data_IF_922811727711
#
_entry.id   IF_922811727711
#
_cell.length_a   1.000
_cell.length_b   1.000
_cell.length_c   1.000
_cell.angle_alpha   90.00
_cell.angle_beta   90.00
_cell.angle_gamma   90.00
#
_symmetry.space_group_name_H-M   'P 1'
#
loop_
_entity.id
_entity.type
_entity.pdbx_description
1 polymer ?
#
# COMPACT_ATOMS: atom_id res chain seq x y z
N UNK A 1 -39.35 -18.31 -3.08
CA UNK A 1 -37.88 -18.10 -2.63
C UNK A 1 -37.33 -18.24 -1.25
N UNK A 2 -36.94 -18.61 -0.70
CA UNK A 2 -36.45 -19.02 0.81
C UNK A 2 -35.03 -18.46 1.06
N UNK A 3 -35.40 -17.25 2.12
CA UNK A 3 -34.33 -15.59 1.93
C UNK A 3 -32.89 -15.78 2.63
N UNK A 4 -32.30 -17.13 2.38
CA UNK A 4 -31.39 -17.85 3.55
C UNK A 4 -30.16 -18.01 2.64
N UNK A 5 -29.60 -18.10 1.14
CA UNK A 5 -28.45 -18.25 1.58
C UNK A 5 -27.34 -16.61 0.23
N UNK A 6 -27.93 -15.80 1.26
CA UNK A 6 -27.07 -14.25 0.28
C UNK A 6 -25.79 -14.35 1.73
N UNK A 7 -24.76 -15.40 1.64
CA UNK A 7 -23.53 -15.29 2.45
C UNK A 7 -23.12 -13.39 2.48
N UNK A 8 -23.22 -12.41 1.57
CA UNK A 8 -22.49 -11.84 1.57
C UNK A 8 -23.32 -10.38 1.31
N UNK A 9 -24.76 -10.55 1.46
CA UNK A 9 -25.59 -9.37 1.42
C UNK A 9 -26.17 -8.84 -0.29
N UNK A 10 -25.18 -9.44 -0.99
CA UNK A 10 -25.66 -9.34 -2.80
C UNK A 10 -26.29 -10.54 -3.57
N UNK A 11 -26.94 -10.49 -4.57
CA UNK A 11 -27.28 -11.82 -5.22
C UNK A 11 -26.18 -12.34 -5.82
N UNK A 12 -25.39 -11.22 -6.56
CA UNK A 12 -24.42 -11.52 -7.74
C UNK A 12 -23.10 -10.84 -7.00
N UNK A 13 -21.90 -11.40 -7.23
CA UNK A 13 -20.79 -10.55 -6.94
C UNK A 13 -20.44 -9.31 -7.01
N UNK A 14 -21.02 -9.22 -8.79
CA UNK A 14 -20.79 -7.59 -8.95
C UNK A 14 -21.33 -6.50 -8.37
N UNK A 15 -23.11 -7.20 -7.21
CA UNK A 15 -23.69 -6.60 -6.54
C UNK A 15 -22.92 -5.87 -5.14
N UNK A 16 -21.55 -6.58 -5.06
CA UNK A 16 -21.26 -6.57 -3.36
C UNK A 16 -19.97 -5.42 -3.76
N UNK A 17 -20.27 -4.32 -2.73
CA UNK A 17 -19.60 -3.16 -3.14
C UNK A 17 -17.75 -3.43 -2.36
N UNK A 18 -18.05 -4.66 -1.98
CA UNK A 18 -16.97 -5.47 -1.05
C UNK A 18 -15.59 -5.75 -1.91
N UNK A 19 -16.93 -6.75 -2.81
CA UNK A 19 -15.63 -7.64 -3.53
C UNK A 19 -15.55 -6.57 -4.69
N UNK A 20 -16.56 -5.89 -5.42
CA UNK A 20 -16.01 -4.78 -6.34
C UNK A 20 -14.55 -3.78 -5.59
N UNK A 21 -14.30 -3.48 -4.59
CA UNK A 21 -13.42 -2.84 -3.81
C UNK A 21 -12.13 -3.59 -3.72
N UNK A 22 -12.29 -4.84 -3.86
CA UNK A 22 -11.28 -6.03 -3.66
C UNK A 22 -10.44 -6.20 -5.12
N UNK A 23 -11.72 -5.91 -5.92
CA UNK A 23 -11.22 -6.37 -7.55
C UNK A 23 -10.07 -4.83 -7.35
N UNK A 24 -11.09 -4.29 -7.60
CA UNK A 24 -9.98 -2.52 -7.38
C UNK A 24 -8.62 -2.68 -7.52
N UNK A 25 -8.83 -2.63 -5.96
CA UNK A 25 -7.43 -2.58 -4.97
C UNK A 25 -6.31 -4.05 -5.36
N UNK A 26 -6.44 -5.01 -6.22
CA UNK A 26 -6.11 -5.99 -6.67
C UNK A 26 -5.56 -5.87 -8.08
N UNK A 27 -6.23 -5.14 -8.94
CA UNK A 27 -5.59 -4.65 -10.32
C UNK A 27 -4.93 -3.24 -10.20
N UNK A 28 -5.27 -2.50 -9.18
CA UNK A 28 -4.74 -1.48 -9.07
C UNK A 28 -3.01 -1.89 -8.22
N UNK A 29 -2.62 -2.71 -7.29
CA UNK A 29 -1.59 -3.45 -6.82
C UNK A 29 -0.85 -4.04 -7.89
N UNK A 30 -1.71 -4.92 -8.84
CA UNK A 30 -0.93 -5.46 -9.61
C UNK A 30 -0.11 -4.42 -10.79
N UNK A 31 -1.00 -3.82 -11.11
CA UNK A 31 0.15 -2.23 -11.96
C UNK A 31 0.95 -1.59 -11.80
N UNK A 32 0.67 -1.30 -9.86
CA UNK A 32 2.17 -0.72 -9.41
C UNK A 32 2.92 -1.63 -9.38
N UNK A 33 3.10 -2.77 -9.28
CA UNK A 33 3.82 -3.98 -9.44
C UNK A 33 4.84 -3.78 -10.55
N UNK A 34 4.14 -4.05 -11.83
CA UNK A 34 4.81 -4.35 -12.88
C UNK A 34 5.50 -2.97 -13.14
N UNK A 35 5.10 -1.41 -13.03
CA UNK A 35 5.44 -0.80 -12.99
C UNK A 35 6.88 -0.66 -11.88
N UNK A 36 6.95 -0.43 -10.63
CA UNK A 36 8.01 -0.85 -9.51
C UNK A 36 8.98 -1.75 -10.13
N UNK A 37 8.68 -2.95 -10.76
CA UNK A 37 9.48 -4.16 -11.02
C UNK A 37 10.71 -3.47 -12.03
N UNK A 38 10.55 -2.53 -13.10
CA UNK A 38 11.27 -2.09 -13.82
C UNK A 38 12.52 -1.12 -13.42
N UNK A 39 11.81 -0.53 -12.32
CA UNK A 39 12.83 -0.12 -10.74
C UNK A 39 13.23 -0.67 -10.21
N UNK A 40 13.32 -1.75 -10.16
CA UNK A 40 13.91 -2.80 -9.27
C UNK A 40 13.23 -2.41 -7.72
N UNK A 41 11.92 -2.38 -7.56
CA UNK A 41 11.46 -1.53 -6.25
C UNK A 41 10.64 -2.31 -5.84
N UNK A 42 10.21 -2.68 -4.58
CA UNK A 42 9.03 -3.16 -3.92
C UNK A 42 7.93 -2.24 -3.62
N UNK A 43 6.70 -2.22 -3.42
CA UNK A 43 5.72 -1.35 -3.16
C UNK A 43 6.35 -1.01 -1.82
N UNK A 44 6.54 -1.65 -0.80
CA UNK A 44 7.15 -1.31 0.35
C UNK A 44 8.34 0.04 0.80
N UNK A 45 9.25 -0.44 -0.38
CA UNK A 45 10.08 0.66 -0.80
C UNK A 45 9.63 2.03 -0.99
N UNK A 46 9.08 1.98 -2.42
CA UNK A 46 8.52 2.97 -3.07
C UNK A 46 7.35 3.83 -2.06
N UNK A 47 6.70 3.60 -0.92
CA UNK A 47 5.97 3.99 -0.04
C UNK A 47 6.67 4.55 0.85
N UNK A 48 8.02 4.23 1.11
CA UNK A 48 8.79 4.67 2.27
C UNK A 48 9.59 6.03 1.72
N UNK A 49 10.11 5.71 0.26
CA UNK A 49 10.38 7.24 -0.79
C UNK A 49 9.56 8.09 -1.15
N UNK A 50 8.17 7.42 -1.30
CA UNK A 50 7.22 8.90 -1.32
C UNK A 50 7.00 9.31 -0.50
N UNK A 51 6.98 8.36 1.12
CA UNK A 51 6.48 9.16 2.56
C UNK A 51 7.96 10.20 2.68
N UNK A 52 8.98 9.90 2.58
CA UNK A 52 10.09 10.64 2.94
C UNK A 52 10.60 11.78 1.85
N UNK A 53 10.38 11.99 0.79
CA UNK A 53 10.04 12.93 -0.48
C UNK A 53 8.87 13.97 0.01
N UNK A 54 7.85 13.58 0.79
CA UNK A 54 6.60 13.98 1.15
C UNK A 54 6.82 14.99 2.25
N UNK A 55 7.89 14.45 3.38
CA UNK A 55 8.03 14.96 4.26
C UNK A 55 9.28 15.88 4.29
N UNK A 56 10.30 15.67 3.31
CA UNK A 56 11.33 16.55 3.11
C UNK A 56 10.91 17.97 2.22
N UNK A 57 9.84 18.09 1.78
CA UNK A 57 9.54 19.10 1.26
C UNK A 57 8.95 20.35 2.33
N UNK A 58 9.39 20.01 3.82
CA UNK A 58 8.82 21.04 4.65
C UNK A 58 10.29 21.28 5.22
N UNK A 59 11.09 21.15 4.06
CA UNK A 59 12.72 21.89 4.69
C UNK A 59 13.00 21.37 6.08
N UNK A 60 12.70 20.37 6.99
CA UNK A 60 13.12 19.82 7.82
C UNK A 60 13.58 18.59 7.47
N UNK A 61 14.73 18.48 8.32
CA UNK A 61 15.35 16.90 8.58
C UNK A 61 14.34 15.94 8.55
N UNK A 62 14.54 14.44 7.46
CA UNK A 62 13.71 13.84 7.64
C UNK A 62 14.22 12.09 8.39
N UNK A 63 13.33 11.99 9.78
CA UNK A 63 14.45 10.88 10.84
C UNK A 63 13.00 9.42 10.09
N UNK A 64 14.23 8.37 10.63
CA UNK A 64 13.20 7.08 10.08
C UNK A 64 11.67 6.98 10.92
N UNK A 65 11.48 7.88 12.24
CA UNK A 65 10.45 7.97 13.05
C UNK A 65 9.09 8.57 12.40
N UNK A 66 9.74 9.50 11.43
CA UNK A 66 8.91 10.49 11.13
C UNK A 66 8.37 9.60 10.08
N UNK A 67 9.04 8.62 9.21
CA UNK A 67 8.72 7.77 7.83
C UNK A 67 7.60 6.80 8.40
N UNK A 68 8.01 6.45 9.89
CA UNK A 68 7.17 5.24 10.14
C UNK A 68 5.66 5.52 10.77
N UNK A 69 5.55 6.66 11.69
CA UNK A 69 4.30 7.66 11.57
C UNK A 69 3.15 8.02 10.55
N UNK A 70 4.25 8.67 9.64
CA UNK A 70 3.28 8.90 8.08
C UNK A 70 2.80 7.67 7.77
N UNK A 71 3.48 6.90 7.18
CA UNK A 71 3.24 5.77 6.56
C UNK A 71 2.77 4.36 7.06
N UNK A 72 2.32 4.65 8.45
CA UNK A 72 2.08 3.99 9.07
C UNK A 72 2.15 2.34 9.26
N UNK A 73 3.57 2.22 9.39
CA UNK A 73 4.54 1.11 9.10
C UNK A 73 5.23 1.33 10.01
N UNK A 74 5.50 -0.19 11.12
CA UNK A 74 6.67 -0.62 12.32
C UNK A 74 7.89 -0.09 12.10
N UNK A 75 8.75 0.66 12.92
CA UNK A 75 9.74 1.19 12.92
C UNK A 75 10.97 0.44 12.41
N UNK A 76 10.90 -0.93 12.78
CA UNK A 76 11.82 -1.76 12.17
C UNK A 76 12.15 -2.18 10.86
N UNK A 77 10.53 -2.52 10.66
CA UNK A 77 10.26 -1.89 8.65
C UNK A 77 10.86 -1.21 8.20
N UNK A 78 10.46 0.10 8.80
CA UNK A 78 11.42 1.50 7.91
C UNK A 78 12.95 1.21 7.84
N UNK A 79 13.37 0.67 9.09
CA UNK A 79 14.55 0.81 8.84
C UNK A 79 15.18 -0.31 8.10
N UNK A 80 14.74 -1.63 8.26
CA UNK A 80 15.42 -2.28 7.27
C UNK A 80 15.45 -2.13 6.09
N UNK A 81 14.38 -1.62 5.40
CA UNK A 81 13.67 -1.13 4.08
C UNK A 81 14.72 0.10 3.62
N UNK A 82 14.93 1.38 4.55
CA UNK A 82 15.70 2.44 4.35
C UNK A 82 17.21 1.43 3.93
N UNK A 83 17.50 0.72 5.03
CA UNK A 83 19.21 0.20 4.54
C UNK A 83 19.24 -0.64 3.53
N UNK A 84 17.97 -1.26 2.79
CA UNK A 84 18.38 -1.83 1.45
C UNK A 84 18.29 -1.36 0.17
N UNK A 85 17.45 0.68 0.70
CA UNK A 85 17.50 1.56 -0.19
C UNK A 85 18.67 2.13 -0.54
N UNK A 86 20.01 2.23 0.69
CA UNK A 86 20.86 2.67 1.29
C UNK A 86 21.73 1.98 0.44
N UNK A 87 22.12 0.44 0.15
CA UNK A 87 23.15 0.04 0.00
C UNK A 87 23.38 -0.23 -1.40
#
# INVERSE_FOLDING_TARGET
MNKTDIVFGAEKAEDSSGFLLWQVTTLWQRRIKQSLDLLDLTHTQFVLLATAASLSQNGNIVTQIDIANQSKTDRMMVSKVLRTLQS
#
